data_IF_090269990193
#
_entry.id   IF_090269990193
#
_cell.length_a   1.000
_cell.length_b   1.000
_cell.length_c   1.000
_cell.angle_alpha   90.00
_cell.angle_beta   90.00
_cell.angle_gamma   90.00
#
_symmetry.space_group_name_H-M   'P 1'
#
loop_
_entity.id
_entity.type
_entity.pdbx_description
1 polymer ?
#
# COMPACT_ATOMS: atom_id res chain seq x y z
N UNK A 1 4.34 -6.65 17.82
CA UNK A 1 3.75 -5.79 16.48
C UNK A 1 5.27 -5.10 16.19
N UNK A 2 6.00 -5.15 14.92
CA UNK A 2 6.99 -4.16 15.00
C UNK A 2 6.67 -3.51 13.57
N UNK A 3 7.40 -1.93 13.75
CA UNK A 3 7.08 -1.32 12.61
C UNK A 3 8.29 -0.92 12.00
N UNK A 4 8.29 -0.56 10.32
CA UNK A 4 9.33 -0.59 9.72
C UNK A 4 9.25 0.83 8.43
N UNK A 5 9.95 1.83 8.95
CA UNK A 5 9.57 2.90 7.31
C UNK A 5 10.64 2.27 6.51
N UNK A 6 10.44 2.06 4.97
CA UNK A 6 11.31 2.50 4.12
C UNK A 6 10.51 3.36 3.40
N UNK A 7 11.60 3.83 2.14
CA UNK A 7 11.13 4.73 0.93
C UNK A 7 10.99 4.43 -0.05
N UNK A 8 9.60 5.09 -0.43
CA UNK A 8 9.21 4.60 -1.47
C UNK A 8 10.44 4.89 -2.72
N UNK A 9 9.95 3.82 -3.59
CA UNK A 9 10.69 4.26 -5.17
C UNK A 9 10.15 5.10 -5.77
N UNK A 10 10.67 6.17 -7.00
CA UNK A 10 9.71 6.99 -7.89
C UNK A 10 8.77 5.78 -8.51
N UNK A 11 7.46 6.86 -8.59
CA UNK A 11 6.51 6.25 -9.53
C UNK A 11 5.31 5.44 -8.77
N UNK A 12 5.42 5.47 -7.34
CA UNK A 12 4.12 4.95 -6.60
C UNK A 12 3.28 6.16 -6.33
N UNK A 13 2.09 5.71 -6.27
CA UNK A 13 1.02 6.96 -6.02
C UNK A 13 -0.27 6.69 -5.06
N UNK A 14 -1.04 7.05 -4.43
CA UNK A 14 -1.89 6.96 -4.02
C UNK A 14 -3.17 7.68 -4.76
N UNK A 15 -4.37 6.84 -5.23
CA UNK A 15 -5.40 8.15 -6.02
C UNK A 15 -6.68 7.70 -4.74
N UNK A 16 -6.95 9.02 -4.76
CA UNK A 16 -8.45 9.72 -3.51
C UNK A 16 -9.76 8.95 -4.07
N UNK A 17 -10.32 8.12 -3.41
CA UNK A 17 -11.93 7.57 -3.74
C UNK A 17 -12.74 8.43 -3.15
N UNK A 18 -12.80 9.53 -2.48
CA UNK A 18 -13.36 10.95 -2.43
C UNK A 18 -13.54 11.58 -3.34
N UNK A 19 -12.53 11.82 -4.56
CA UNK A 19 -12.50 12.20 -5.60
C UNK A 19 -13.64 11.32 -6.98
N UNK A 20 -13.98 10.06 -6.37
CA UNK A 20 -14.89 9.30 -7.57
C UNK A 20 -16.55 9.80 -6.91
N UNK A 21 -16.97 11.06 -7.93
CA UNK A 21 -18.20 11.05 -7.86
C UNK A 21 -18.95 10.77 -9.33
N UNK A 22 -19.08 9.27 -9.15
CA UNK A 22 -19.78 8.51 -10.20
C UNK A 22 -20.00 8.99 -11.85
N UNK A 23 -18.85 9.19 -12.24
CA UNK A 23 -19.17 9.57 -13.67
C UNK A 23 -17.75 8.97 -14.48
N UNK A 24 -17.25 8.11 -15.24
CA UNK A 24 -16.36 7.97 -16.23
C UNK A 24 -15.53 8.27 -16.70
N UNK A 25 -15.24 9.85 -15.91
CA UNK A 25 -14.57 10.72 -16.30
C UNK A 25 -13.03 10.61 -15.94
N UNK A 26 -12.22 10.25 -16.73
CA UNK A 26 -11.10 9.94 -17.34
C UNK A 26 -9.85 10.68 -15.85
N UNK A 27 -9.59 10.29 -15.09
CA UNK A 27 -8.77 10.56 -13.73
C UNK A 27 -7.41 11.91 -14.22
N UNK A 28 -7.72 12.93 -13.59
CA UNK A 28 -7.04 13.93 -13.68
C UNK A 28 -5.25 13.83 -13.08
N UNK A 29 -4.08 13.64 -13.91
CA UNK A 29 -2.81 13.44 -12.99
C UNK A 29 -3.00 14.52 -11.49
N UNK A 30 -3.99 15.06 -11.26
CA UNK A 30 -3.94 15.68 -9.95
C UNK A 30 -4.29 15.42 -8.76
N UNK A 31 -4.75 14.38 -9.17
CA UNK A 31 -5.51 13.43 -8.24
C UNK A 31 -5.02 11.98 -7.28
N UNK A 32 -3.91 12.13 -7.69
CA UNK A 32 -2.41 11.36 -7.73
C UNK A 32 -1.70 12.32 -6.33
N UNK A 33 -1.38 11.75 -5.03
CA UNK A 33 -0.59 11.95 -4.42
C UNK A 33 0.74 10.94 -4.45
N UNK A 34 1.94 11.72 -4.76
CA UNK A 34 3.20 10.69 -4.62
C UNK A 34 2.98 10.05 -3.18
N UNK A 35 3.84 8.87 -3.04
CA UNK A 35 4.26 7.71 -2.06
C UNK A 35 5.42 8.18 -1.55
N UNK A 36 6.26 8.40 -0.44
CA UNK A 36 7.23 8.90 0.07
C UNK A 36 7.59 7.80 0.80
N UNK A 37 7.39 7.21 1.36
CA UNK A 37 7.70 5.91 2.31
C UNK A 37 6.56 5.07 2.39
N UNK A 38 7.02 3.85 2.76
CA UNK A 38 5.79 2.67 3.40
C UNK A 38 5.95 2.55 4.34
N UNK A 39 4.83 2.45 5.16
CA UNK A 39 4.97 1.75 6.89
C UNK A 39 4.41 0.58 6.60
N UNK A 40 5.32 -0.18 7.29
CA UNK A 40 5.71 -1.81 6.96
C UNK A 40 4.87 -2.34 8.70
N UNK A 41 3.70 -2.69 8.90
CA UNK A 41 3.45 -2.96 10.40
C UNK A 41 3.09 -4.93 9.96
N UNK A 42 4.31 -5.08 10.79
CA UNK A 42 4.31 -6.58 11.04
C UNK A 42 3.84 -7.53 12.58
N UNK A 43 2.32 -8.46 12.16
CA UNK A 43 2.03 -8.83 13.92
C UNK A 43 2.12 -10.19 13.82
N UNK A 44 2.85 -10.68 14.83
CA UNK A 44 2.95 -11.75 15.14
C UNK A 44 1.07 -12.72 15.37
N UNK A 45 0.71 -13.71 14.85
CA UNK A 45 -0.46 -14.19 14.66
C UNK A 45 -0.47 -15.85 15.26
N UNK A 46 -1.13 -16.19 16.07
CA UNK A 46 -1.93 -17.71 15.46
C UNK A 46 -2.46 -17.97 14.61
N UNK A 47 -2.54 -19.23 14.23
CA UNK A 47 -3.46 -19.76 12.97
C UNK A 47 -4.80 -20.36 13.95
N UNK A 48 -5.97 -20.39 13.41
CA UNK A 48 -6.60 -21.67 14.12
C UNK A 48 -6.24 -22.77 14.89
N UNK A 49 -5.09 -23.58 14.15
CA UNK A 49 -4.47 -24.75 14.44
C UNK A 49 -3.14 -24.31 15.61
N UNK A 50 -3.00 -23.38 16.18
CA UNK A 50 -2.17 -22.25 16.82
C UNK A 50 -0.34 -22.55 16.14
N UNK A 51 -0.73 -22.55 15.09
CA UNK A 51 0.52 -22.28 14.17
C UNK A 51 0.65 -21.16 13.85
N UNK A 52 2.62 -20.29 14.09
CA UNK A 52 2.32 -18.91 14.27
C UNK A 52 2.96 -18.72 13.31
N UNK A 53 1.98 -17.57 12.48
CA UNK A 53 2.48 -16.57 11.50
C UNK A 53 2.79 -15.09 11.55
N UNK A 54 3.16 -14.45 11.07
CA UNK A 54 3.65 -13.23 10.91
C UNK A 54 2.59 -12.29 10.02
N UNK A 55 1.49 -11.44 10.53
CA UNK A 55 0.50 -11.08 9.25
C UNK A 55 1.88 -9.55 8.89
N UNK A 56 1.16 -9.21 8.45
CA UNK A 56 2.12 -7.73 7.62
C UNK A 56 1.28 -7.13 6.87
N UNK A 57 1.17 -5.47 7.04
CA UNK A 57 0.58 -5.03 6.53
C UNK A 57 1.65 -3.55 6.15
N UNK A 58 1.25 -3.14 4.47
CA UNK A 58 1.87 -2.06 4.30
C UNK A 58 0.57 -0.65 4.29
N UNK A 59 1.29 0.80 4.94
CA UNK A 59 0.54 1.76 4.65
C UNK A 59 1.65 2.82 3.62
N UNK A 60 1.00 3.61 2.69
CA UNK A 60 1.27 4.47 2.51
C UNK A 60 1.64 6.08 3.30
N UNK A 61 2.81 6.47 3.14
CA UNK A 61 3.11 7.74 4.06
C UNK A 61 3.24 8.66 2.80
N UNK A 62 2.21 9.75 2.78
CA UNK A 62 2.21 10.94 1.72
C UNK A 62 3.03 12.25 2.33
N UNK A 63 3.27 13.44 1.55
CA UNK A 63 3.11 14.41 2.05
C UNK A 63 1.87 15.57 3.14
N UNK A 64 0.99 14.62 2.24
CA UNK A 64 -0.77 15.07 3.22
C UNK A 64 -0.92 13.94 4.38
N UNK A 65 -0.40 13.10 4.91
CA UNK A 65 -0.35 12.63 6.10
C UNK A 65 -0.80 11.23 5.49
N UNK A 66 -1.33 10.28 6.70
CA UNK A 66 -1.92 9.02 6.26
C UNK A 66 -3.35 8.97 6.26
N UNK A 67 -3.91 8.05 5.18
CA UNK A 67 -5.30 7.69 4.43
C UNK A 67 -5.60 6.58 4.70
N UNK A 68 -7.03 6.12 5.32
CA UNK A 68 -7.55 5.04 5.83
C UNK A 68 -8.36 4.69 4.69
N UNK A 69 -8.58 5.91 3.04
CA UNK A 69 -9.42 4.77 2.13
C UNK A 69 -8.28 5.04 0.51
N UNK A 70 -8.02 4.66 0.08
CA UNK A 70 -7.35 5.09 -1.10
C UNK A 70 -7.08 3.76 -2.29
N UNK A 71 -6.76 3.96 -3.33
CA UNK A 71 -6.57 3.26 -4.28
C UNK A 71 -4.55 3.28 -4.35
N UNK A 72 -3.77 2.15 -4.54
CA UNK A 72 -2.58 2.33 -4.97
C UNK A 72 -2.36 2.09 -6.51
N UNK A 73 -1.37 2.78 -7.12
CA UNK A 73 -1.14 2.89 -8.33
C UNK A 73 0.42 2.75 -8.34
N UNK A 74 0.80 1.55 -8.49
CA UNK A 74 2.05 0.95 -8.93
C UNK A 74 2.41 1.99 -10.20
N UNK A 75 4.00 1.52 -9.98
CA UNK A 75 5.00 2.25 -11.14
C UNK A 75 4.53 1.78 -12.36
N UNK A 76 4.53 0.18 -12.38
CA UNK A 76 4.11 -0.42 -14.05
C UNK A 76 2.47 -0.10 -14.18
N UNK A 77 2.36 1.09 -13.47
CA UNK A 77 0.74 1.81 -13.54
C UNK A 77 -0.64 0.61 -13.78
N UNK A 78 -0.22 -0.37 -12.97
CA UNK A 78 -1.67 -1.32 -12.13
C UNK A 78 -1.76 -0.63 -11.13
N UNK A 79 -3.45 -0.51 -10.26
CA UNK A 79 -3.92 -0.57 -9.43
C UNK A 79 -4.44 -1.84 -8.43
N UNK A 80 -3.97 -1.44 -7.45
CA UNK A 80 -4.18 -2.37 -6.34
C UNK A 80 -4.93 -1.70 -4.90
N UNK A 81 -6.06 -2.24 -4.34
CA UNK A 81 -7.14 -1.28 -3.50
C UNK A 81 -6.09 -1.47 -2.05
N UNK A 82 -6.41 -0.80 -0.97
CA UNK A 82 -5.75 -0.93 0.24
C UNK A 82 -5.55 -1.68 1.29
N UNK A 83 -6.13 -3.02 0.87
CA UNK A 83 -6.27 -4.06 2.01
C UNK A 83 -4.97 -5.01 1.59
N UNK A 84 -4.16 -4.86 1.59
CA UNK A 84 -2.47 -5.46 0.64
C UNK A 84 -2.34 -6.04 1.99
N UNK A 85 -2.71 -7.58 2.31
CA UNK A 85 -2.30 -8.60 3.02
C UNK A 85 -1.42 -9.41 2.72
N UNK A 86 -0.61 -9.64 3.64
CA UNK A 86 1.25 -10.72 3.19
C UNK A 86 1.23 -11.52 4.65
N UNK A 87 1.42 -12.73 4.21
CA UNK A 87 1.46 -13.32 5.41
C UNK A 87 3.44 -13.52 5.44
N UNK A 88 4.06 -13.23 4.66
CA UNK A 88 5.54 -13.36 5.27
C UNK A 88 5.79 -11.85 5.04
N UNK A 89 6.52 -10.52 5.56
CA UNK A 89 7.52 -9.46 5.94
C UNK A 89 8.23 -9.41 4.47
N UNK A 90 8.85 -10.37 3.95
CA UNK A 90 9.16 -10.46 2.56
C UNK A 90 9.08 -10.04 1.68
N UNK A 91 7.83 -10.83 0.98
CA UNK A 91 6.96 -10.65 0.15
C UNK A 91 6.68 -9.19 -0.26
N UNK A 92 6.53 -8.24 0.98
CA UNK A 92 5.55 -7.12 0.98
C UNK A 92 6.63 -6.48 0.65
N UNK A 93 8.14 -6.39 0.96
CA UNK A 93 8.80 -5.53 0.68
C UNK A 93 9.45 -6.09 -0.37
N UNK A 94 9.41 -6.92 -1.16
CA UNK A 94 9.73 -7.34 -2.68
C UNK A 94 8.79 -6.93 -3.30
N UNK A 95 7.78 -7.20 -3.48
CA UNK A 95 6.37 -6.37 -4.03
C UNK A 95 6.84 -5.04 -4.21
N UNK A 96 6.70 -4.18 -2.72
CA UNK A 96 7.45 -2.58 -3.05
C UNK A 96 8.38 -1.99 -3.56
N UNK A 97 9.43 -2.74 -4.05
CA UNK A 97 11.00 -2.83 -4.38
C UNK A 97 10.99 -3.42 -6.19
N UNK A 98 9.74 -4.28 -6.19
CA UNK A 98 9.59 -4.78 -7.69
C UNK A 98 8.90 -3.41 -8.48
N UNK A 99 7.89 -2.69 -8.00
CA UNK A 99 7.19 -1.91 -8.35
C UNK A 99 6.01 -2.29 -8.51
N UNK A 100 5.83 -3.63 -8.28
CA UNK A 100 4.56 -4.39 -8.75
C UNK A 100 3.68 -4.53 -7.66
N UNK A 101 2.18 -4.08 -8.60
CA UNK A 101 1.11 -4.61 -7.78
C UNK A 101 1.21 -5.63 -6.55
N UNK A 102 0.32 -4.75 -5.32
CA UNK A 102 0.54 -6.17 -4.02
C UNK A 102 -0.73 -6.92 -4.25
#
# INVERSE_FOLDING_TARGET
MTTTVIPAQPGWFILHPSMYKGTDEDFAPTDLTAILAWRIVVTDMQRQDGTPFSHTEAYPITCQGEFDDFLVVAPDGSVSSTDCQYETFEHAIDAIRSGKPF
#
